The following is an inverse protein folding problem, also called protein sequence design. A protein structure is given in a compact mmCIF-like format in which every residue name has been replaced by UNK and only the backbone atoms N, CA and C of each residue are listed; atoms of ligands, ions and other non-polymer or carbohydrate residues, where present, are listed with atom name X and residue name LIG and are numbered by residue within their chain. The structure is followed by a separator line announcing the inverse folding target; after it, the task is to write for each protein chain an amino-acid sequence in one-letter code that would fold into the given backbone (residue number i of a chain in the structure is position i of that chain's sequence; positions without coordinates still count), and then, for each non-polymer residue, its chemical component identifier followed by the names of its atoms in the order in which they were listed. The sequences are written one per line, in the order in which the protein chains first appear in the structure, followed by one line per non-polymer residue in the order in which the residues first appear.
data_IF_119552754705
#
_entry.id   IF_119552754705
#
_cell.length_a   1.000
_cell.length_b   1.000
_cell.length_c   1.000
_cell.angle_alpha   90.00
_cell.angle_beta   90.00
_cell.angle_gamma   90.00
#
_symmetry.space_group_name_H-M   'P 1'
#
loop_
_entity.id
_entity.type
_entity.pdbx_description
1 polymer ?
#
# COMPACT_ATOMS: atom_id res chain seq x y z
N UNK A 1 -9.73 -16.55 -20.54
CA UNK A 1 -8.72 -16.80 -21.10
C UNK A 1 -7.39 -16.82 -20.18
N UNK A 2 -7.08 -18.05 -19.04
CA UNK A 2 -5.96 -17.62 -18.61
C UNK A 2 -4.39 -17.23 -18.91
N UNK A 3 -4.32 -15.74 -18.71
CA UNK A 3 -3.22 -15.74 -18.69
C UNK A 3 -2.35 -15.83 -17.82
N UNK A 4 -2.52 -16.69 -17.08
CA UNK A 4 -1.26 -17.31 -15.84
C UNK A 4 -0.48 -18.09 -16.10
N UNK A 5 -0.07 -18.58 -17.27
CA UNK A 5 0.36 -19.25 -17.65
C UNK A 5 2.07 -19.68 -17.68
N UNK A 6 2.22 -18.66 -17.91
CA UNK A 6 4.37 -18.21 -18.08
C UNK A 6 4.77 -17.01 -17.79
N UNK A 7 3.98 -16.77 -16.51
CA UNK A 7 4.79 -15.68 -15.71
C UNK A 7 6.06 -16.19 -14.90
N UNK A 8 7.50 -15.59 -14.94
CA UNK A 8 8.59 -16.37 -14.40
C UNK A 8 8.24 -15.41 -12.88
N UNK A 9 7.24 -14.48 -12.54
CA UNK A 9 7.43 -14.14 -11.32
C UNK A 9 5.70 -14.31 -10.71
N UNK A 10 5.91 -14.62 -9.53
CA UNK A 10 4.33 -15.19 -9.10
C UNK A 10 3.45 -14.11 -9.08
N UNK A 11 2.09 -14.57 -9.16
CA UNK A 11 1.00 -13.47 -9.19
C UNK A 11 0.87 -12.60 -7.88
N UNK A 12 0.75 -11.33 -7.45
CA UNK A 12 0.23 -10.91 -6.01
C UNK A 12 -0.45 -11.60 -4.98
N UNK A 13 -1.51 -11.99 -6.01
CA UNK A 13 -1.81 -13.16 -5.33
C UNK A 13 -1.76 -14.53 -4.56
N UNK A 14 -0.53 -14.90 -4.87
CA UNK A 14 0.22 -15.70 -4.32
C UNK A 14 1.08 -15.45 -3.14
N UNK A 15 1.58 -14.06 -3.12
CA UNK A 15 1.83 -13.68 -2.21
C UNK A 15 1.32 -13.46 -0.63
N UNK A 16 -0.48 -13.14 -0.88
CA UNK A 16 -1.33 -12.99 -0.04
C UNK A 16 -1.72 -14.10 0.53
N UNK A 17 -1.24 -15.26 -0.12
CA UNK A 17 -1.70 -16.80 1.34
C UNK A 17 -0.87 -16.87 2.14
N UNK A 18 0.64 -16.20 1.33
CA UNK A 18 1.69 -16.90 2.33
C UNK A 18 1.82 -15.77 3.58
N UNK A 19 2.22 -16.93 4.44
CA UNK A 19 2.61 -15.96 6.21
C UNK A 19 4.13 -15.44 6.09
N UNK A 20 3.42 -14.41 6.14
CA UNK A 20 4.69 -13.27 6.67
C UNK A 20 5.74 -13.74 7.80
N UNK A 21 7.11 -13.59 7.35
CA UNK A 21 7.73 -13.50 8.95
C UNK A 21 8.05 -11.96 8.76
N UNK A 22 8.13 -11.51 10.38
CA UNK A 22 8.14 -10.09 11.06
C UNK A 22 9.57 -9.71 11.47
N UNK A 23 9.96 -8.51 11.03
CA UNK A 23 11.24 -8.07 12.04
C UNK A 23 10.88 -6.60 13.01
N UNK A 24 11.53 -6.22 13.69
CA UNK A 24 11.17 -5.12 14.35
C UNK A 24 12.44 -4.06 14.16
N UNK A 25 12.39 -3.26 13.37
CA UNK A 25 13.54 -2.03 13.56
C UNK A 25 14.09 -1.39 14.95
N UNK A 26 14.90 -0.90 14.73
CA UNK A 26 15.26 0.15 16.11
C UNK A 26 14.68 0.96 16.10
N UNK A 27 13.88 1.88 14.68
CA UNK A 27 13.29 2.67 14.83
C UNK A 27 11.75 2.18 15.39
N UNK A 28 11.47 1.66 15.78
CA UNK A 28 10.07 0.83 16.19
C UNK A 28 9.14 0.37 14.92
N UNK A 29 9.66 0.69 13.86
CA UNK A 29 8.97 -0.13 12.54
C UNK A 29 8.98 -1.54 12.64
N UNK A 30 7.81 -2.25 11.91
CA UNK A 30 8.08 -3.69 11.91
C UNK A 30 8.17 -3.63 10.11
N UNK A 31 9.28 -4.75 10.00
CA UNK A 31 9.06 -5.06 8.60
C UNK A 31 8.40 -6.47 8.54
N UNK A 32 7.46 -6.29 7.59
CA UNK A 32 7.08 -7.82 6.33
C UNK A 32 7.80 -8.29 5.52
N UNK A 33 8.60 -9.60 5.99
CA UNK A 33 8.81 -10.38 4.37
C UNK A 33 8.40 -11.61 4.23
N UNK A 34 8.00 -11.58 3.03
CA UNK A 34 6.83 -12.70 2.71
C UNK A 34 7.65 -13.44 1.68
N UNK A 35 8.21 -14.27 1.52
CA UNK A 35 9.24 -15.43 0.56
C UNK A 35 8.36 -16.34 -0.18
N UNK A 36 8.38 -16.14 -1.78
CA UNK A 36 8.00 -17.72 -2.59
C UNK A 36 8.92 -18.06 -2.89
N UNK A 37 10.10 -18.82 -2.48
CA UNK A 37 11.26 -19.18 -3.83
C UNK A 37 11.16 -19.35 -5.01
N UNK A 38 12.58 -18.60 -5.36
CA UNK A 38 13.35 -17.66 -5.22
C UNK A 38 13.07 -16.29 -4.78
N UNK A 39 11.72 -15.55 -5.12
CA UNK A 39 11.36 -14.60 -4.73
C UNK A 39 11.06 -14.03 -3.29
N UNK A 40 11.35 -12.87 -3.28
CA UNK A 40 11.05 -12.30 -1.89
C UNK A 40 10.44 -10.86 -1.88
N UNK A 41 9.16 -10.33 -1.24
CA UNK A 41 8.74 -9.34 -0.84
C UNK A 41 9.07 -8.40 0.25
N UNK A 42 9.24 -7.28 0.21
CA UNK A 42 9.12 -6.51 1.84
C UNK A 42 8.89 -5.21 1.89
N UNK A 43 7.92 -5.23 3.24
CA UNK A 43 7.51 -3.93 3.01
C UNK A 43 7.61 -3.27 5.10
N UNK A 44 7.53 -2.16 5.31
CA UNK A 44 8.01 -1.81 6.16
C UNK A 44 6.86 -0.94 6.74
N UNK A 45 6.05 -0.66 7.87
CA UNK A 45 5.13 0.20 8.44
C UNK A 45 5.09 0.01 9.87
N UNK A 46 4.56 1.12 10.67
CA UNK A 46 4.23 1.69 11.65
C UNK A 46 3.67 0.02 12.60
N UNK A 47 3.05 -0.80 11.72
CA UNK A 47 1.97 -1.71 12.45
C UNK A 47 2.80 -3.20 12.06
N UNK A 48 2.36 -4.37 12.41
CA UNK A 48 2.54 -5.61 11.12
C UNK A 48 1.63 -5.81 10.30
N UNK A 49 0.21 -5.74 10.71
CA UNK A 49 -0.62 -5.49 9.43
C UNK A 49 -0.38 -4.61 8.38
N UNK A 50 0.16 -3.27 8.83
CA UNK A 50 0.74 -2.43 7.89
C UNK A 50 1.85 -2.89 6.79
N UNK A 51 2.96 -3.27 7.50
CA UNK A 51 3.71 -3.93 6.74
C UNK A 51 3.52 -4.79 5.63
N UNK A 52 2.85 -5.77 6.52
CA UNK A 52 2.17 -6.65 5.56
C UNK A 52 1.59 -6.02 3.98
N UNK A 53 0.36 -4.59 4.58
CA UNK A 53 0.02 -4.42 3.15
C UNK A 53 0.96 -3.60 2.14
N UNK A 54 2.02 -3.42 2.83
CA UNK A 54 3.13 -2.67 1.91
C UNK A 54 4.19 -3.85 1.66
N UNK A 55 4.52 -4.90 1.75
CA UNK A 55 4.83 -6.21 1.55
C UNK A 55 4.05 -6.33 0.17
N UNK A 56 2.79 -6.24 0.24
CA UNK A 56 1.82 -7.01 -0.93
C UNK A 56 1.36 -6.22 -1.91
N UNK A 57 1.77 -4.46 -1.43
CA UNK A 57 2.03 -3.32 -2.44
C UNK A 57 2.97 -3.60 -3.58
N UNK A 58 4.73 -3.65 -2.44
CA UNK A 58 5.66 -3.92 -3.45
C UNK A 58 5.11 -5.45 -4.11
N UNK A 59 4.83 -6.73 -3.78
CA UNK A 59 4.40 -7.99 -4.77
C UNK A 59 3.64 -7.00 -6.32
N UNK A 60 2.66 -6.43 -5.90
CA UNK A 60 1.98 -5.75 -7.12
C UNK A 60 2.88 -5.14 -8.03
N UNK A 61 3.68 -3.83 -7.48
CA UNK A 61 4.51 -3.36 -8.47
C UNK A 61 5.60 -4.10 -9.14
N UNK A 62 6.12 -4.77 -8.40
CA UNK A 62 7.55 -5.78 -8.79
C UNK A 62 6.62 -6.72 -10.29
N UNK A 63 5.30 -7.57 -9.89
CA UNK A 63 4.56 -7.59 -10.93
C UNK A 63 3.95 -7.21 -12.08
N UNK A 64 4.05 -5.75 -12.01
CA UNK A 64 3.71 -4.67 -12.97
C UNK A 64 5.18 -4.14 -14.06
N UNK A 65 6.21 -4.80 -12.80
CA UNK A 65 7.09 -4.29 -14.33
C UNK A 65 7.67 -5.56 -15.07
N UNK A 66 7.16 -6.60 -14.61
CA UNK A 66 7.23 -7.91 -15.90
C UNK A 66 5.31 -7.96 -16.05
N UNK A 67 4.67 -7.42 -16.05
CA UNK A 67 3.48 -7.19 -17.21
C UNK A 67 3.28 -5.87 -17.34
N UNK A 68 3.68 -5.14 -18.12
CA UNK A 68 3.20 -3.71 -18.39
C UNK A 68 1.80 -3.59 -18.09
N UNK A 69 0.49 -4.52 -18.74
CA UNK A 69 -0.50 -4.63 -18.53
C UNK A 69 -1.49 -5.00 -17.26
N UNK A 70 -0.31 -5.11 -16.21
CA UNK A 70 -1.02 -5.53 -14.98
C UNK A 70 -1.54 -3.99 -14.13
N UNK A 71 -2.42 -3.73 -13.85
CA UNK A 71 -2.93 -2.73 -12.84
C UNK A 71 -2.63 -2.66 -11.48
N UNK A 72 -1.63 -2.23 -11.11
CA UNK A 72 -1.34 -1.83 -9.66
C UNK A 72 -3.00 -1.61 -8.84
N UNK A 73 -3.49 -2.00 -7.81
CA UNK A 73 -4.25 -1.90 -6.61
C UNK A 73 -3.95 -0.79 -5.88
N UNK A 74 -4.45 0.58 -6.14
CA UNK A 74 -4.91 1.37 -5.29
C UNK A 74 -5.32 1.14 -4.14
N UNK A 75 -4.93 1.08 -2.86
CA UNK A 75 -4.94 0.44 -1.61
C UNK A 75 -6.15 1.61 -0.84
N UNK A 76 -6.35 2.76 -1.01
CA UNK A 76 -6.92 3.99 -0.47
C UNK A 76 -8.09 4.38 -1.55
N UNK A 77 -9.29 4.57 -1.29
CA UNK A 77 -9.84 5.43 -1.88
C UNK A 77 -9.96 6.81 -2.65
N UNK A 78 -11.02 7.07 -3.70
CA UNK A 78 -10.11 8.76 -3.96
C UNK A 78 -10.57 9.78 -3.05
N UNK A 79 -11.35 9.89 -2.07
CA UNK A 79 -11.51 10.79 -1.17
C UNK A 79 -11.57 9.82 0.27
N UNK A 80 -10.92 9.84 1.95
CA UNK A 80 -11.45 9.50 2.78
C UNK A 80 -10.70 10.18 4.22
N UNK A 81 -11.63 9.60 5.16
CA UNK A 81 -10.91 10.18 6.05
C UNK A 81 -10.06 9.03 7.31
N UNK A 82 -9.12 9.30 7.96
CA UNK A 82 -8.72 8.16 8.48
C UNK A 82 -9.06 8.08 10.19
N UNK A 83 -8.31 6.93 10.93
CA UNK A 83 -8.36 6.68 11.83
C UNK A 83 -8.41 7.53 13.21
N UNK A 84 -7.48 8.69 12.47
CA UNK A 84 -6.94 10.06 12.96
C UNK A 84 -7.98 11.37 13.13
N UNK A 85 -8.84 10.91 12.38
CA UNK A 85 -9.61 12.38 11.75
C UNK A 85 -9.09 13.27 10.66
N UNK A 86 -7.78 12.61 9.79
CA UNK A 86 -7.64 13.39 9.06
C UNK A 86 -7.93 13.29 7.59
N UNK A 87 -8.34 14.11 6.99
CA UNK A 87 -8.91 14.06 5.47
C UNK A 87 -7.98 13.74 4.31
N UNK A 88 -7.90 12.64 3.71
CA UNK A 88 -7.12 12.47 2.29
C UNK A 88 -8.07 12.35 1.19
N UNK A 89 -7.38 13.34 0.03
CA UNK A 89 -7.77 13.68 -1.00
C UNK A 89 -6.76 12.80 -2.33
N UNK A 90 -7.59 11.96 -3.31
CA UNK A 90 -6.40 11.35 -4.48
C UNK A 90 -6.13 13.05 -5.58
N UNK A 91 -4.56 13.07 -5.79
CA UNK A 91 -4.27 13.64 -6.38
C UNK A 91 -4.91 13.45 -8.12
N UNK A 92 -4.99 14.18 -9.17
CA UNK A 92 -5.28 14.54 -10.43
C UNK A 92 -3.53 13.78 -10.86
N UNK A 93 -4.18 13.16 -11.71
CA UNK A 93 -2.20 12.74 -12.48
C UNK A 93 -1.06 13.34 -12.67
N UNK A 94 -1.72 14.51 -12.82
CA UNK A 94 -0.38 15.82 -13.09
C UNK A 94 0.06 16.59 -11.52
N UNK A 95 -0.41 16.27 -10.80
CA UNK A 95 -0.28 16.47 -9.44
C UNK A 95 0.65 15.27 -8.74
N UNK A 96 0.12 14.16 -8.82
CA UNK A 96 0.68 12.82 -8.57
C UNK A 96 1.90 12.43 -8.60
N UNK A 97 2.45 13.06 -10.33
CA UNK A 97 3.96 13.17 -10.51
C UNK A 97 4.50 14.27 -9.59
N UNK A 98 4.30 14.87 -9.31
CA UNK A 98 5.06 16.31 -9.01
C UNK A 98 5.39 16.46 -7.14
N UNK A 99 3.98 16.26 -6.72
CA UNK A 99 3.69 16.15 -5.40
C UNK A 99 3.31 15.01 -4.47
N UNK A 100 2.81 13.71 -5.00
CA UNK A 100 2.37 12.45 -4.62
C UNK A 100 0.99 12.28 -4.66
N UNK A 101 1.11 10.66 -4.66
CA UNK A 101 -0.26 10.43 -4.78
C UNK A 101 -1.65 11.05 -3.88
N UNK A 102 -1.77 11.32 -3.09
CA UNK A 102 -2.50 11.96 -2.39
C UNK A 102 -2.42 13.46 -1.32
N UNK A 103 -3.55 14.19 -0.81
CA UNK A 103 -3.20 15.58 -0.38
C UNK A 103 -3.95 15.39 1.05
N UNK A 104 -3.29 16.16 1.77
CA UNK A 104 -3.93 16.36 3.27
C UNK A 104 -3.62 17.01 3.79
N UNK A 105 -4.56 18.17 5.05
CA UNK A 105 -4.32 19.24 5.43
C UNK A 105 -3.99 18.70 6.73
N UNK A 106 -2.80 19.28 6.89
CA UNK A 106 -1.57 18.96 8.68
C UNK A 106 -2.69 19.41 9.97
N UNK A 107 -2.10 19.75 10.86
CA UNK A 107 -2.63 20.40 12.50
C UNK A 107 -1.97 21.94 11.99
N UNK A 108 -1.57 22.64 11.37
CA UNK A 108 -1.35 23.79 11.03
C UNK A 108 -1.90 24.40 9.93
N UNK A 109 -3.00 23.69 9.02
CA UNK A 109 -3.81 24.13 8.43
C UNK A 109 -3.09 23.95 6.97
N UNK A 110 -2.39 23.65 6.60
CA UNK A 110 -1.37 23.93 5.62
C UNK A 110 -1.62 22.59 4.93
N UNK A 111 -1.78 22.70 3.45
CA UNK A 111 -1.70 21.20 2.34
C UNK A 111 -0.07 20.19 2.41
N UNK A 112 -0.22 19.30 2.71
CA UNK A 112 1.01 18.58 2.42
C UNK A 112 0.39 17.19 1.75
N UNK A 113 1.19 16.32 1.32
CA UNK A 113 1.46 15.04 0.14
C UNK A 113 2.31 14.27 0.57
N UNK A 114 1.87 12.82 0.26
CA UNK A 114 1.99 11.93 0.71
C UNK A 114 1.91 10.69 -0.86
N UNK A 115 2.91 10.03 -0.87
CA UNK A 115 2.73 8.60 -1.64
C UNK A 115 2.26 8.03 -0.93
N UNK A 116 1.70 6.78 -1.69
CA UNK A 116 0.82 5.27 -1.65
C UNK A 116 2.36 4.52 -0.37
N UNK A 117 2.99 4.77 -0.54
CA UNK A 117 3.91 3.96 0.19
C UNK A 117 4.57 4.43 1.21
N UNK A 118 4.52 5.67 1.27
CA UNK A 118 4.47 6.63 2.35
C UNK A 118 3.17 5.97 3.51
N UNK A 119 2.07 6.59 3.03
CA UNK A 119 0.96 6.21 3.65
C UNK A 119 0.66 4.69 4.40
N UNK A 120 1.36 3.82 3.38
CA UNK A 120 1.78 2.19 4.24
C UNK A 120 2.45 2.39 4.91
N UNK A 121 3.59 3.26 5.28
CA UNK A 121 4.51 2.99 5.75
C UNK A 121 3.89 3.78 7.22
N UNK A 122 3.64 4.90 7.21
CA UNK A 122 2.75 4.94 8.41
C UNK A 122 1.18 4.42 9.31
N UNK A 123 0.94 3.46 8.32
CA UNK A 123 0.12 2.64 8.66
C UNK A 123 -1.38 3.17 8.49
N UNK A 124 -1.60 4.63 7.65
CA UNK A 124 -2.70 5.09 7.41
C UNK A 124 -3.75 4.05 6.85
N UNK A 125 -4.95 4.15 7.77
CA UNK A 125 -6.22 3.44 7.29
C UNK A 125 -7.75 4.61 7.39
N UNK A 126 -8.35 3.93 6.27
CA UNK A 126 -9.48 4.61 5.51
C UNK A 126 -10.62 4.23 7.46
N UNK A 127 -10.81 5.23 7.94
CA UNK A 127 -12.30 5.14 8.88
C UNK A 127 -13.25 4.13 7.57
N UNK A 128 -13.67 3.08 8.47
CA UNK A 128 -14.85 2.48 7.60
C UNK A 128 -16.17 3.38 8.13
N UNK A 129 -16.08 4.05 7.09
CA UNK A 129 -17.38 4.87 7.14
C UNK A 129 -18.87 4.01 7.74
N UNK A 130 -19.40 4.37 9.12
CA UNK A 130 -19.81 3.36 9.33
C UNK A 130 -21.28 3.15 8.45
N UNK A 131 -21.43 1.63 8.42
CA UNK A 131 -22.09 1.61 7.37
C UNK A 131 -23.29 1.84 7.88
N UNK A 132 -24.26 3.11 7.93
CA UNK A 132 -25.36 3.21 7.50
C UNK A 132 -26.23 1.86 7.37
N UNK A 133 -26.19 1.10 8.41
CA UNK A 133 -27.62 0.00 8.20
C UNK A 133 -28.59 0.79 8.79
N UNK A 134 -29.33 1.05 7.57
CA UNK A 134 -30.84 1.44 7.80
C UNK A 134 -31.52 0.90 7.53
#
# INVERSE_FOLDING_TARGET
MDQNERSAYPHPGDFKVMRPEYEETEDGFFTATIEITPFVVRGSSSTKPGARRAALYEAEKTYKSYHPSYRVHNPYPEEFTDLDGQVWKKNSPIMAEKFGDYSFTDADGEEDYADIEQMLSWDVRPALAEASEE
#
